data_IF_079389782825
#
_entry.id   IF_079389782825
#
_cell.length_a   1.000
_cell.length_b   1.000
_cell.length_c   1.000
_cell.angle_alpha   90.00
_cell.angle_beta   90.00
_cell.angle_gamma   90.00
#
_symmetry.space_group_name_H-M   'P 1'
#
loop_
_entity.id
_entity.type
_entity.pdbx_description
1 polymer ?
#
# COMPACT_ATOMS: atom_id res chain seq x y z
N UNK A 1 -41.13 30.07 -51.21
CA UNK A 1 -39.77 30.13 -50.16
C UNK A 1 -39.65 30.06 -48.92
N UNK A 2 -40.15 29.08 -48.03
CA UNK A 2 -40.41 29.34 -46.65
C UNK A 2 -39.33 28.49 -46.35
N UNK A 3 -38.87 28.92 -45.60
CA UNK A 3 -37.77 28.30 -44.49
C UNK A 3 -39.10 27.64 -43.14
N UNK A 4 -38.15 26.23 -43.16
CA UNK A 4 -38.84 25.66 -42.38
C UNK A 4 -37.62 24.60 -41.33
N UNK A 5 -37.44 25.57 -40.57
CA UNK A 5 -36.59 25.11 -38.85
C UNK A 5 -37.25 24.00 -38.32
N UNK A 6 -36.44 22.50 -38.38
CA UNK A 6 -36.64 21.99 -37.80
C UNK A 6 -35.57 22.23 -36.80
N UNK A 7 -36.58 22.36 -35.69
CA UNK A 7 -35.80 21.84 -34.17
C UNK A 7 -35.48 20.58 -33.72
N UNK A 8 -34.75 19.32 -33.99
CA UNK A 8 -34.89 18.11 -33.94
C UNK A 8 -34.15 17.94 -32.13
N UNK A 9 -33.99 17.96 -30.93
CA UNK A 9 -33.41 17.44 -29.72
C UNK A 9 -32.90 16.42 -30.04
N UNK A 10 -32.03 15.84 -29.28
CA UNK A 10 -31.01 15.19 -28.65
C UNK A 10 -30.21 14.41 -30.02
N UNK A 11 -28.98 13.97 -29.74
CA UNK A 11 -28.33 13.42 -28.09
C UNK A 11 -26.91 13.76 -28.06
N UNK A 12 -26.65 14.47 -27.25
CA UNK A 12 -25.10 14.48 -26.77
C UNK A 12 -24.30 13.37 -26.39
N UNK A 13 -23.82 12.44 -26.98
CA UNK A 13 -22.92 11.38 -26.89
C UNK A 13 -22.47 11.78 -25.62
N UNK A 14 -23.12 11.51 -24.52
CA UNK A 14 -22.78 11.32 -23.15
C UNK A 14 -21.02 10.06 -23.46
N UNK A 15 -20.72 10.79 -23.35
CA UNK A 15 -18.62 10.22 -22.96
C UNK A 15 -18.94 9.88 -21.61
N UNK A 16 -19.58 8.44 -21.75
CA UNK A 16 -19.81 7.82 -20.49
C UNK A 16 -18.39 7.28 -20.35
N UNK A 17 -17.41 7.72 -20.21
CA UNK A 17 -16.27 6.99 -19.43
C UNK A 17 -16.47 6.74 -17.91
N UNK A 18 -17.45 5.63 -18.12
CA UNK A 18 -17.45 5.40 -16.40
C UNK A 18 -15.67 4.90 -16.21
N UNK A 19 -14.71 5.78 -15.87
CA UNK A 19 -13.59 5.36 -15.60
C UNK A 19 -13.97 4.43 -14.01
N UNK A 20 -14.15 2.78 -14.27
CA UNK A 20 -14.03 2.20 -13.07
C UNK A 20 -12.97 3.58 -11.80
N UNK A 21 -13.39 4.20 -11.44
CA UNK A 21 -12.30 4.73 -10.69
C UNK A 21 -12.23 4.25 -9.44
N UNK A 22 -11.63 2.43 -9.29
CA UNK A 22 -11.52 2.01 -8.57
C UNK A 22 -10.72 0.96 -8.00
N UNK A 23 -10.03 0.80 -9.15
CA UNK A 23 -8.79 -0.67 -9.01
C UNK A 23 -7.62 -0.41 -9.38
N UNK A 24 -7.53 1.14 -10.01
CA UNK A 24 -6.32 0.57 -10.86
C UNK A 24 -5.14 1.88 -9.79
N UNK A 25 -4.15 1.00 -8.97
CA UNK A 25 -2.98 1.51 -8.26
C UNK A 25 -3.48 1.99 -7.20
N UNK A 26 -3.71 1.38 -5.87
CA UNK A 26 -4.20 1.79 -5.06
C UNK A 26 -2.32 1.92 -3.79
N UNK A 27 -1.72 1.39 -4.10
CA UNK A 27 -0.65 2.34 -4.35
C UNK A 27 0.01 3.24 -4.41
N UNK A 28 -0.53 3.92 -5.72
CA UNK A 28 -0.01 4.88 -6.18
C UNK A 28 -0.28 6.33 -5.30
N UNK A 29 -1.38 5.88 -4.37
CA UNK A 29 -2.07 6.91 -3.37
C UNK A 29 -1.39 6.91 -2.03
N UNK A 30 -0.10 5.88 -2.11
CA UNK A 30 0.21 5.98 -1.09
C UNK A 30 1.51 6.89 -0.68
N UNK A 31 2.02 7.55 0.61
CA UNK A 31 3.01 8.02 0.75
C UNK A 31 3.36 7.21 2.36
N UNK A 32 4.84 7.21 2.23
CA UNK A 32 6.10 6.55 3.12
C UNK A 32 6.08 7.61 3.99
N UNK A 33 5.89 7.93 5.72
CA UNK A 33 6.71 9.03 6.25
C UNK A 33 8.09 9.01 5.73
N UNK A 34 8.69 9.91 5.60
CA UNK A 34 10.05 10.13 5.42
C UNK A 34 11.24 10.04 7.30
N UNK A 35 10.21 9.88 8.50
CA UNK A 35 10.85 9.57 9.38
C UNK A 35 11.34 8.02 9.80
N UNK A 36 12.09 7.66 10.78
CA UNK A 36 12.85 6.27 10.63
C UNK A 36 11.58 5.37 11.06
N UNK A 37 11.92 4.37 10.66
CA UNK A 37 11.04 3.06 10.92
C UNK A 37 10.90 2.57 12.61
N UNK A 38 9.78 2.29 12.49
CA UNK A 38 8.82 1.92 14.05
C UNK A 38 10.12 0.43 13.96
N UNK A 39 10.76 0.96 15.64
CA UNK A 39 11.54 0.03 16.28
C UNK A 39 12.88 -0.49 15.25
N UNK A 40 13.13 0.40 14.55
CA UNK A 40 14.51 -0.42 13.34
C UNK A 40 15.23 -0.78 13.54
N UNK A 41 16.43 -0.50 15.08
CA UNK A 41 16.79 -1.75 15.78
C UNK A 41 16.85 -2.99 16.01
N UNK A 42 15.53 -3.54 16.82
CA UNK A 42 15.07 -4.63 16.63
C UNK A 42 14.25 -5.38 15.45
N UNK A 43 13.71 -4.55 14.30
CA UNK A 43 13.49 -5.18 13.20
C UNK A 43 15.27 -5.55 12.35
N UNK A 44 16.15 -4.43 12.05
CA UNK A 44 16.45 -5.02 11.44
C UNK A 44 17.79 -6.26 12.34
N UNK A 45 17.72 -6.32 13.63
CA UNK A 45 18.39 -7.72 14.50
C UNK A 45 17.90 -8.61 14.17
N UNK A 46 16.38 -8.41 13.82
CA UNK A 46 15.33 -10.16 13.86
C UNK A 46 15.25 -10.31 12.44
N UNK A 47 14.98 -9.40 11.34
CA UNK A 47 14.56 -9.67 9.61
C UNK A 47 16.06 -9.17 9.49
N UNK A 48 16.46 -7.75 9.08
CA UNK A 48 17.19 -7.51 8.42
C UNK A 48 18.78 -8.43 8.18
N UNK A 49 19.14 -8.92 9.50
CA UNK A 49 20.30 -9.52 9.78
C UNK A 49 20.24 -11.04 8.38
N UNK A 50 19.51 -11.50 8.74
CA UNK A 50 18.90 -12.57 7.90
C UNK A 50 18.66 -12.67 6.15
N UNK A 51 18.43 -11.64 6.25
CA UNK A 51 17.78 -10.93 4.94
C UNK A 51 19.27 -10.84 4.14
N UNK A 52 20.31 -10.87 4.83
CA UNK A 52 21.99 -9.68 4.57
C UNK A 52 22.34 -8.39 4.21
N UNK A 53 21.42 -7.77 5.35
CA UNK A 53 21.93 -6.10 5.02
C UNK A 53 22.81 -6.03 6.56
N UNK A 54 24.45 -5.53 5.87
CA UNK A 54 25.20 -4.85 6.78
C UNK A 54 24.77 -3.94 7.57
N UNK A 55 24.06 -3.10 7.51
CA UNK A 55 23.60 -2.22 8.66
C UNK A 55 22.00 -2.06 8.53
N UNK A 56 21.92 -1.55 9.62
CA UNK A 56 20.23 -0.43 10.34
C UNK A 56 19.96 0.62 8.72
N UNK A 57 21.21 1.08 8.42
CA UNK A 57 20.40 2.35 7.23
C UNK A 57 20.42 1.55 6.28
N UNK A 58 20.90 0.62 5.40
CA UNK A 58 21.19 -0.18 4.50
C UNK A 58 19.97 -1.28 4.25
N UNK A 59 19.40 -1.69 5.90
CA UNK A 59 17.82 -2.05 5.32
C UNK A 59 17.05 -0.85 5.09
N UNK A 60 16.88 0.11 6.28
CA UNK A 60 15.80 1.12 5.88
C UNK A 60 16.06 1.78 4.69
N UNK A 61 17.16 1.49 3.74
CA UNK A 61 17.46 2.27 2.33
C UNK A 61 16.49 1.19 1.42
N UNK A 62 17.28 -0.21 1.46
CA UNK A 62 16.10 -1.19 1.06
C UNK A 62 14.75 -1.21 1.17
N UNK A 63 14.12 -1.18 1.96
CA UNK A 63 13.05 -1.14 2.26
C UNK A 63 12.14 0.01 1.92
N UNK A 64 12.84 0.97 1.46
CA UNK A 64 12.09 2.54 0.52
C UNK A 64 12.50 1.91 -0.78
N UNK A 65 13.66 1.58 -1.28
CA UNK A 65 13.45 1.29 -2.59
C UNK A 65 12.57 -0.23 -3.09
N UNK A 66 12.17 -0.87 -2.18
CA UNK A 66 11.09 -2.19 -2.20
C UNK A 66 9.70 -1.34 -2.39
N UNK A 67 9.32 -0.24 -1.70
CA UNK A 67 8.67 0.26 -1.45
C UNK A 67 8.33 1.00 -3.07
N UNK A 68 9.44 1.98 -3.53
CA UNK A 68 8.66 2.83 -4.49
C UNK A 68 9.15 1.80 -6.03
N UNK A 69 9.64 0.70 -5.67
CA UNK A 69 9.59 0.03 -7.16
C UNK A 69 8.52 -1.06 -7.32
N UNK A 70 7.95 -1.45 -6.17
CA UNK A 70 6.93 -2.56 -6.28
C UNK A 70 5.25 -1.60 -5.69
N UNK A 71 5.26 -0.61 -5.44
CA UNK A 71 3.88 0.30 -5.27
C UNK A 71 2.99 -0.30 -6.46
N UNK A 72 3.20 -0.01 -7.73
CA UNK A 72 2.33 -0.28 -8.89
C UNK A 72 1.95 -1.69 -9.25
N UNK A 73 2.22 -3.18 -8.70
CA UNK A 73 2.45 -4.20 -8.96
C UNK A 73 2.49 -5.22 -7.93
N UNK A 74 2.77 -4.88 -6.48
CA UNK A 74 2.81 -5.44 -5.45
C UNK A 74 1.28 -5.67 -5.49
N UNK A 75 1.24 -7.00 -4.73
CA UNK A 75 -0.22 -7.36 -4.25
C UNK A 75 -0.14 -6.40 -2.95
N UNK A 76 -1.30 -6.10 -2.87
CA UNK A 76 -1.71 -4.68 -1.39
C UNK A 76 -2.84 -5.00 -0.55
N UNK A 77 -2.82 -5.41 0.32
CA UNK A 77 -3.74 -5.89 1.52
C UNK A 77 -4.03 -4.42 2.35
N UNK A 78 -5.19 -4.15 2.70
CA UNK A 78 -5.36 -3.37 4.20
C UNK A 78 -5.88 -4.66 5.69
N UNK A 79 -5.48 -4.56 6.50
CA UNK A 79 -5.97 -4.85 7.65
C UNK A 79 -5.69 -4.38 9.27
N UNK A 80 -6.38 -4.66 10.01
CA UNK A 80 -6.28 -4.07 11.42
C UNK A 80 -5.31 -5.07 12.39
N UNK A 81 -4.29 -4.10 12.82
CA UNK A 81 -3.11 -5.28 13.70
C UNK A 81 -4.11 -5.44 14.71
N UNK A 82 -3.82 -7.02 15.55
CA UNK A 82 -4.51 -7.71 16.69
C UNK A 82 -4.11 -6.60 17.94
N UNK A 83 -5.28 -6.13 18.47
CA UNK A 83 -5.12 -5.39 19.69
C UNK A 83 -4.53 -5.99 21.07
N UNK A 84 -4.08 -7.32 20.81
CA UNK A 84 -3.76 -8.18 21.59
C UNK A 84 -2.04 -8.19 21.92
N UNK A 85 -1.52 -7.12 20.47
CA UNK A 85 0.15 -7.55 20.44
C UNK A 85 0.92 -5.98 20.16
N UNK A 86 1.12 -5.60 21.34
CA UNK A 86 2.39 -4.25 21.16
C UNK A 86 1.06 -2.82 20.73
N UNK A 87 2.38 -1.67 20.77
CA UNK A 87 1.88 -0.66 20.62
C UNK A 87 1.04 -0.19 19.16
N UNK A 88 0.83 -0.95 18.52
CA UNK A 88 0.16 -0.70 17.23
C UNK A 88 -0.96 -1.45 16.65
N UNK A 89 -1.69 -2.02 17.96
CA UNK A 89 -2.64 -2.59 18.68
C UNK A 89 -3.74 -1.54 18.00
N UNK A 90 -5.21 -2.52 17.21
CA UNK A 90 -6.30 -1.75 16.73
C UNK A 90 -6.04 -0.69 15.25
N UNK A 91 -4.99 -0.08 15.27
CA UNK A 91 -4.37 0.34 14.12
C UNK A 91 -4.73 -0.29 12.61
N UNK A 92 -4.74 0.31 11.86
CA UNK A 92 -4.82 0.07 9.86
C UNK A 92 -3.61 -0.42 9.70
N UNK A 93 -3.62 -1.02 8.75
CA UNK A 93 -1.93 -1.18 8.15
C UNK A 93 -2.24 -1.48 7.47
N UNK A 94 -1.38 -1.43 5.66
CA UNK A 94 -0.98 -1.28 4.75
C UNK A 94 -0.22 -2.59 4.72
N UNK A 95 -0.61 -3.79 3.97
CA UNK A 95 0.65 -4.90 3.78
C UNK A 95 0.77 -4.89 2.49
N UNK A 96 2.22 -4.40 1.85
CA UNK A 96 2.75 -4.97 0.77
C UNK A 96 3.44 -6.11 0.33
N UNK A 97 3.09 -6.82 -0.87
CA UNK A 97 4.10 -8.22 -0.91
C UNK A 97 4.48 -8.34 -2.08
N UNK A 98 5.64 -8.43 -2.68
CA UNK A 98 6.40 -9.36 -3.97
C UNK A 98 7.27 -10.10 -3.00
N UNK A 99 7.72 -10.57 -4.37
CA UNK A 99 8.99 -11.75 -4.60
C UNK A 99 8.98 -12.30 -2.85
N UNK A 100 8.30 -12.96 -1.92
CA UNK A 100 8.55 -13.14 -0.87
C UNK A 100 8.51 -12.26 -0.01
N UNK A 101 8.85 -10.94 -0.32
CA UNK A 101 8.73 -10.25 0.72
C UNK A 101 7.86 -9.78 1.25
N UNK A 102 7.48 -9.08 2.47
CA UNK A 102 6.15 -8.37 2.77
C UNK A 102 6.77 -7.24 4.13
N UNK A 103 6.32 -6.16 3.12
CA UNK A 103 6.47 -4.65 3.76
C UNK A 103 5.06 -4.37 4.68
N UNK A 104 4.91 -3.66 5.94
CA UNK A 104 4.00 -3.32 6.66
C UNK A 104 4.13 -1.82 6.75
N UNK A 105 3.12 -1.32 6.59
CA UNK A 105 3.04 0.54 6.94
C UNK A 105 1.91 1.05 7.72
N UNK A 106 2.30 1.50 8.66
CA UNK A 106 0.53 2.15 9.69
C UNK A 106 0.36 3.40 8.47
N UNK A 107 -0.96 2.83 8.29
CA UNK A 107 -2.27 3.18 7.16
C UNK A 107 -2.38 5.22 7.49
N UNK A 108 -2.40 5.35 8.55
CA UNK A 108 -2.71 6.92 8.96
C UNK A 108 -1.27 7.69 8.89
N UNK A 109 -0.83 7.14 9.79
CA UNK A 109 1.22 7.87 9.85
C UNK A 109 2.10 7.33 9.04
N UNK A 110 1.72 6.97 7.66
CA UNK A 110 2.70 6.33 6.65
C UNK A 110 4.33 5.83 7.21
N UNK A 111 3.96 5.26 8.39
CA UNK A 111 5.27 4.59 9.10
C UNK A 111 5.71 3.59 8.56
N UNK A 112 6.51 3.34 8.23
CA UNK A 112 7.29 1.85 8.11
C UNK A 112 6.94 1.17 9.23
N UNK A 113 6.43 -0.12 9.53
CA UNK A 113 6.13 -0.62 10.90
C UNK A 113 7.35 -2.02 10.78
N UNK A 114 7.24 -2.47 9.61
CA UNK A 114 8.00 -3.80 9.26
C UNK A 114 8.38 -4.51 7.77
N UNK A 115 9.59 -4.59 7.83
CA UNK A 115 10.22 -5.74 6.39
C UNK A 115 10.48 -7.08 6.72
N UNK A 116 10.13 -8.21 5.99
CA UNK A 116 11.23 -9.30 6.39
C UNK A 116 10.72 -10.35 4.96
N UNK A 117 11.04 -11.34 4.88
CA UNK A 117 11.11 -12.45 3.70
C UNK A 117 10.20 -13.01 4.74
N UNK A 118 8.89 -13.48 4.10
CA UNK A 118 8.04 -14.37 4.47
C UNK A 118 6.24 -13.27 4.70
N UNK A 119 5.22 -14.49 4.33
CA UNK A 119 4.17 -13.75 3.84
C UNK A 119 3.02 -14.00 5.07
N UNK A 120 3.33 -14.83 5.91
CA UNK A 120 2.26 -14.51 7.30
C UNK A 120 1.15 -13.38 7.11
N UNK A 121 0.50 -13.92 8.25
CA UNK A 121 -0.70 -12.70 8.31
C UNK A 121 -1.28 -13.15 9.81
N UNK A 122 -0.79 -13.21 11.01
CA UNK A 122 -1.47 -13.92 11.91
C UNK A 122 -1.63 -13.36 12.84
N UNK A 123 -0.20 -12.05 12.59
CA UNK A 123 -1.12 -10.39 13.64
C UNK A 123 -2.17 -9.85 12.88
N UNK A 124 -3.03 -10.23 12.01
CA UNK A 124 -3.76 -8.70 11.24
C UNK A 124 -5.33 -9.69 11.56
N UNK A 125 -6.24 -8.72 11.49
CA UNK A 125 -7.47 -9.01 11.17
C UNK A 125 -8.19 -8.25 10.37
N UNK A 126 -9.49 -9.00 9.92
CA UNK A 126 -10.30 -7.99 8.99
C UNK A 126 -9.25 -7.62 7.48
N UNK A 127 -8.67 -9.04 7.25
CA UNK A 127 -8.25 -8.30 6.08
C UNK A 127 -8.59 -8.54 4.50
N UNK A 128 -8.43 -6.90 4.14
CA UNK A 128 -8.95 -6.97 2.25
C UNK A 128 -7.95 -6.91 1.89
N UNK A 129 -8.41 -7.16 0.35
CA UNK A 129 -7.05 -7.41 -0.61
C UNK A 129 -7.45 -5.93 -1.23
N UNK A 130 -6.21 -5.14 -1.58
CA UNK A 130 -6.74 -3.87 -2.34
C UNK A 130 -6.38 -3.81 -3.78
N UNK A 131 -5.24 -4.68 -4.43
CA UNK A 131 -4.49 -4.54 -5.29
C UNK A 131 -3.55 -6.03 -5.49
#
# INVERSE_FOLDING_TARGET
>A
MFDVRIQKSESSKGNGVEKNAGADNYGKSMDISKGKMYQQGQHYNKHGRDMGYSSKAEYEKAVREFFEQNRNTSEIYEGVWNSSRGSQSGQRQIIMRQDGKQLIINKESGQIIDFYEGTSLDGFVNIERMQ
#
